data_IF_526030912859
#
_entry.id   IF_526030912859
#
_cell.length_a   1.000
_cell.length_b   1.000
_cell.length_c   1.000
_cell.angle_alpha   90.00
_cell.angle_beta   90.00
_cell.angle_gamma   90.00
#
_symmetry.space_group_name_H-M   'P 1'
#
loop_
_entity.id
_entity.type
_entity.pdbx_description
1 polymer ?
#
# COMPACT_ATOMS: atom_id res chain seq x y z
N UNK A 1 21.71 22.45 -11.72
CA UNK A 1 21.52 21.19 -12.60
C UNK A 1 21.31 20.95 -13.60
N UNK A 2 22.48 20.86 -14.36
CA UNK A 2 22.00 21.10 -16.13
C UNK A 2 21.33 19.42 -16.05
N UNK A 3 20.59 19.65 -17.13
CA UNK A 3 20.13 18.30 -17.91
C UNK A 3 20.58 17.72 -18.38
N UNK A 4 20.96 16.34 -18.52
CA UNK A 4 22.13 15.92 -19.80
C UNK A 4 20.79 15.33 -20.98
N UNK A 5 21.34 15.52 -21.92
CA UNK A 5 20.60 15.44 -22.88
C UNK A 5 20.22 13.29 -23.13
N UNK A 6 19.40 13.15 -23.92
CA UNK A 6 19.96 11.18 -24.38
C UNK A 6 20.73 10.91 -24.46
N UNK A 7 21.58 11.77 -25.63
CA UNK A 7 22.61 10.95 -26.29
C UNK A 7 24.08 11.69 -25.22
N UNK A 8 24.10 12.48 -24.04
CA UNK A 8 25.25 12.38 -22.96
C UNK A 8 24.90 11.16 -21.69
N UNK A 9 23.74 10.99 -21.85
CA UNK A 9 23.28 9.51 -20.82
C UNK A 9 23.86 8.33 -21.60
N UNK A 10 23.60 8.60 -22.79
CA UNK A 10 24.11 7.03 -23.84
C UNK A 10 25.12 6.66 -23.67
N UNK A 11 25.98 8.34 -23.66
CA UNK A 11 27.35 7.90 -24.09
C UNK A 11 28.40 7.86 -22.61
N UNK A 12 27.51 7.85 -21.32
CA UNK A 12 28.22 7.75 -20.10
C UNK A 12 27.76 6.07 -19.81
N UNK A 13 27.30 5.44 -20.65
CA UNK A 13 26.92 4.16 -20.94
C UNK A 13 27.59 2.95 -21.16
N UNK A 14 28.87 3.89 -22.25
CA UNK A 14 29.75 3.30 -23.28
C UNK A 14 30.45 1.48 -22.61
N UNK A 15 30.17 0.47 -23.34
CA UNK A 15 30.45 -0.22 -23.60
C UNK A 15 29.90 -1.25 -25.30
N UNK A 16 30.51 -2.27 -25.89
CA UNK A 16 29.86 -2.72 -26.55
C UNK A 16 28.71 -3.00 -27.31
N UNK A 17 28.06 -2.66 -26.24
CA UNK A 17 26.06 -2.84 -26.73
C UNK A 17 25.20 -1.24 -26.82
N UNK A 18 26.18 -0.21 -26.95
CA UNK A 18 26.05 0.78 -27.94
C UNK A 18 24.92 0.94 -28.84
N UNK A 19 24.64 -0.28 -29.51
CA UNK A 19 23.74 -0.37 -30.27
C UNK A 19 21.65 -0.65 -30.18
N UNK A 20 22.06 -1.15 -28.71
CA UNK A 20 20.64 -1.70 -27.65
C UNK A 20 20.21 -0.96 -27.51
N UNK A 21 20.59 0.50 -26.31
CA UNK A 21 20.08 1.29 -26.14
C UNK A 21 20.31 2.52 -26.49
N UNK A 22 19.10 3.11 -28.05
CA UNK A 22 18.72 3.92 -28.56
C UNK A 22 17.79 4.84 -27.94
N UNK A 23 17.34 4.44 -27.02
CA UNK A 23 16.08 5.16 -26.30
C UNK A 23 15.96 5.31 -25.09
N UNK A 24 16.18 6.65 -24.53
CA UNK A 24 15.95 6.65 -22.79
C UNK A 24 14.07 7.27 -22.96
N UNK A 25 13.50 6.34 -22.23
CA UNK A 25 12.29 6.41 -22.03
C UNK A 25 11.91 7.59 -20.33
N UNK A 26 11.14 8.33 -20.13
CA UNK A 26 11.16 8.69 -18.75
C UNK A 26 9.39 8.05 -18.26
N UNK A 27 9.87 7.45 -17.51
CA UNK A 27 8.42 6.76 -16.90
C UNK A 27 7.82 7.78 -15.96
N UNK A 28 6.78 7.13 -14.98
CA UNK A 28 5.99 7.53 -13.98
C UNK A 28 6.64 8.50 -12.81
N UNK A 29 8.11 8.65 -13.29
CA UNK A 29 8.80 9.93 -12.34
C UNK A 29 9.01 9.02 -10.70
N UNK A 30 7.91 8.52 -10.28
CA UNK A 30 7.89 7.58 -8.39
C UNK A 30 7.38 6.81 -8.54
N UNK A 31 7.91 5.03 -7.85
CA UNK A 31 7.20 4.31 -8.00
C UNK A 31 5.56 3.93 -7.49
N UNK A 32 5.80 4.84 -6.77
CA UNK A 32 3.87 4.59 -6.86
C UNK A 32 3.22 5.11 -7.36
N UNK A 33 3.57 5.68 -8.82
CA UNK A 33 2.76 6.32 -9.65
C UNK A 33 2.61 4.95 -10.81
N UNK A 34 3.79 4.57 -10.72
CA UNK A 34 4.11 2.63 -11.63
C UNK A 34 3.06 1.93 -10.79
N UNK A 35 2.79 1.95 -9.74
CA UNK A 35 2.20 0.60 -9.11
C UNK A 35 0.72 1.15 -9.32
N UNK A 36 0.35 2.76 -9.40
CA UNK A 36 -1.25 3.00 -9.59
C UNK A 36 -1.37 3.09 -10.92
N UNK A 37 -0.51 3.10 -12.25
CA UNK A 37 -0.83 2.88 -13.92
C UNK A 37 -1.02 1.34 -14.05
N UNK A 38 -0.34 0.40 -12.94
CA UNK A 38 -0.67 -0.55 -13.27
C UNK A 38 -1.81 -1.40 -12.42
N UNK A 39 -2.30 -1.03 -11.64
CA UNK A 39 -3.60 -1.21 -10.94
C UNK A 39 -4.52 -1.69 -12.05
N UNK A 40 -5.06 -2.79 -12.12
CA UNK A 40 -6.46 -2.63 -12.95
C UNK A 40 -7.95 -2.26 -12.77
N UNK A 41 -7.50 -0.64 -12.80
CA UNK A 41 -8.79 -0.18 -11.93
C UNK A 41 -9.60 0.15 -13.14
N UNK A 42 -11.40 -0.22 -13.13
CA UNK A 42 -11.97 0.01 -14.09
C UNK A 42 -12.66 1.55 -14.38
N UNK A 43 -12.86 2.12 -15.33
CA UNK A 43 -13.04 2.91 -15.54
C UNK A 43 -14.41 3.67 -15.19
N UNK A 44 -15.79 2.89 -14.99
CA UNK A 44 -16.79 2.74 -14.44
C UNK A 44 -17.00 2.26 -13.22
N UNK A 45 -16.11 2.00 -12.55
CA UNK A 45 -16.01 1.78 -10.61
C UNK A 45 -14.61 2.79 -10.26
N UNK A 46 -15.08 3.45 -9.25
CA UNK A 46 -14.90 4.18 -8.45
C UNK A 46 -14.08 3.18 -7.07
N UNK A 47 -12.51 3.31 -7.72
CA UNK A 47 -11.88 1.96 -7.02
C UNK A 47 -10.65 3.55 -6.14
N UNK A 48 -10.30 2.97 -4.92
CA UNK A 48 -9.33 3.03 -4.13
C UNK A 48 -8.06 2.51 -4.12
N UNK A 49 -7.01 2.94 -4.51
CA UNK A 49 -5.76 2.18 -4.62
C UNK A 49 -4.85 2.18 -3.04
N UNK A 50 -4.34 0.76 -2.70
CA UNK A 50 -3.79 0.53 -1.38
C UNK A 50 -2.24 -0.02 -1.65
N UNK A 51 -1.16 0.72 -2.30
CA UNK A 51 0.15 0.95 -2.12
C UNK A 51 0.58 -0.14 -1.59
N UNK A 52 0.82 -1.14 -0.87
CA UNK A 52 0.99 -1.36 -0.08
C UNK A 52 2.29 -2.56 0.30
N UNK A 53 3.46 -1.85 0.70
CA UNK A 53 4.77 -2.53 1.35
C UNK A 53 5.06 -2.23 2.97
N UNK A 54 6.69 -1.47 2.84
CA UNK A 54 7.17 -0.87 4.03
C UNK A 54 6.17 0.31 4.13
N UNK A 55 6.28 1.18 3.64
CA UNK A 55 5.34 2.25 3.52
C UNK A 55 3.91 1.77 2.98
N UNK A 56 3.09 2.34 2.98
CA UNK A 56 1.30 2.12 2.34
C UNK A 56 1.59 3.50 2.26
N UNK A 57 0.51 3.56 0.90
CA UNK A 57 0.22 4.52 0.02
C UNK A 57 -1.33 4.56 -0.37
N UNK A 58 -2.40 4.86 0.35
CA UNK A 58 -3.88 4.74 0.03
C UNK A 58 -4.86 6.10 -0.42
N UNK A 59 -5.09 6.29 -2.05
CA UNK A 59 -5.57 7.35 -2.40
C UNK A 59 -6.55 6.27 -3.56
N UNK A 60 -6.65 7.61 -4.48
CA UNK A 60 -7.09 7.54 -5.89
C UNK A 60 -6.72 7.91 -7.03
N UNK A 61 -7.06 7.94 -8.08
CA UNK A 61 -6.91 8.83 -8.98
C UNK A 61 -8.03 9.87 -9.11
N UNK A 62 -7.70 11.27 -9.53
CA UNK A 62 -8.34 12.19 -9.64
C UNK A 62 -8.22 13.13 -11.11
N UNK A 63 -9.06 13.80 -11.71
CA UNK A 63 -8.99 14.55 -12.95
C UNK A 63 -8.07 15.95 -12.55
N UNK A 64 -8.55 16.20 -11.68
CA UNK A 64 -7.75 18.05 -11.25
C UNK A 64 -7.65 17.26 -9.30
N UNK A 65 -6.33 18.77 -8.94
CA UNK A 65 -5.97 18.18 -7.85
C UNK A 65 -7.45 19.36 -6.73
N UNK A 66 -6.89 18.28 -5.19
CA UNK A 66 -8.08 19.09 -4.47
C UNK A 66 -7.44 19.67 -3.65
N UNK A 67 -7.58 20.87 -3.45
CA UNK A 67 -6.97 22.13 -2.43
C UNK A 67 -7.46 22.60 -1.51
N UNK A 68 -7.15 22.27 -0.48
CA UNK A 68 -8.46 22.94 0.94
C UNK A 68 -7.63 22.71 2.00
N UNK A 69 -8.30 23.23 3.18
CA UNK A 69 -7.82 22.97 4.73
C UNK A 69 -7.67 21.87 5.36
N UNK A 70 -9.15 20.62 4.77
CA UNK A 70 -9.58 19.73 5.31
C UNK A 70 -8.79 18.69 4.65
N UNK A 71 -7.84 18.83 3.30
CA UNK A 71 -6.91 18.04 2.61
C UNK A 71 -5.35 18.36 3.50
N UNK A 72 -5.19 19.12 4.03
CA UNK A 72 -4.03 19.91 4.32
C UNK A 72 -4.42 19.01 6.04
N UNK A 73 -5.26 19.01 6.71
CA UNK A 73 -5.25 18.70 8.38
C UNK A 73 -5.33 17.36 8.14
N UNK A 74 -5.85 16.69 7.31
CA UNK A 74 -5.48 15.28 6.95
C UNK A 74 -4.49 14.57 6.20
N UNK A 75 -3.43 15.34 5.83
CA UNK A 75 -2.31 14.93 5.24
C UNK A 75 -2.40 14.42 4.22
N UNK A 76 -3.87 14.43 3.02
CA UNK A 76 -3.69 13.78 1.97
C UNK A 76 -2.49 14.79 0.80
N UNK A 77 -1.95 13.78 -0.09
CA UNK A 77 -1.28 15.16 -1.16
C UNK A 77 -1.67 14.61 -2.76
N UNK A 78 -1.84 15.94 -3.44
CA UNK A 78 -1.56 15.97 -4.77
C UNK A 78 -0.42 15.63 -5.84
N UNK A 79 -0.17 14.47 -6.07
CA UNK A 79 0.90 14.11 -6.76
C UNK A 79 0.53 13.93 -8.23
N UNK A 80 1.51 14.34 -9.16
CA UNK A 80 1.46 13.69 -10.50
C UNK A 80 1.49 12.43 -10.83
N UNK A 81 0.39 11.92 -11.53
CA UNK A 81 0.16 10.59 -12.20
C UNK A 81 0.44 10.53 -13.36
N UNK A 82 -0.23 9.49 -14.34
CA UNK A 82 0.00 9.26 -15.51
C UNK A 82 -1.19 9.93 -16.59
N UNK A 83 -1.06 10.41 -17.54
CA UNK A 83 -1.92 11.13 -18.45
C UNK A 83 -2.45 12.15 -17.92
N UNK A 84 -1.56 12.99 -17.24
CA UNK A 84 -2.42 14.11 -16.62
C UNK A 84 -3.29 14.24 -14.92
N UNK A 85 -3.64 12.94 -14.64
CA UNK A 85 -4.06 12.35 -13.87
C UNK A 85 -3.37 13.14 -12.07
N UNK A 86 -4.33 13.30 -11.26
CA UNK A 86 -3.71 13.39 -10.15
C UNK A 86 -3.95 12.06 -9.10
N UNK A 87 -2.87 11.95 -8.79
CA UNK A 87 -2.71 10.85 -7.58
C UNK A 87 -3.15 11.44 -6.02
N UNK A 88 -4.44 11.65 -5.83
CA UNK A 88 -4.73 12.27 -4.65
C UNK A 88 -4.43 10.80 -3.53
N UNK A 89 -3.31 11.20 -2.87
CA UNK A 89 -3.55 10.09 -1.83
C UNK A 89 -2.95 10.16 0.13
N UNK A 90 -2.39 9.61 0.79
CA UNK A 90 -2.14 9.62 1.56
C UNK A 90 -0.56 8.74 2.00
N UNK A 91 0.11 9.03 2.66
CA UNK A 91 1.22 8.27 3.23
C UNK A 91 1.23 7.67 4.59
N UNK A 92 1.28 6.52 4.63
CA UNK A 92 1.42 5.96 5.88
C UNK A 92 2.07 4.97 6.16
N UNK A 93 2.36 4.59 7.60
CA UNK A 93 3.19 3.25 8.11
C UNK A 93 2.87 2.09 7.70
N UNK A 94 3.64 1.29 6.78
CA UNK A 94 2.69 0.08 6.53
C UNK A 94 3.47 -1.19 6.97
N UNK A 95 3.87 -2.10 6.54
CA UNK A 95 4.67 -3.28 6.95
C UNK A 95 5.84 -2.85 7.63
N UNK A 96 6.31 -1.65 7.99
CA UNK A 96 7.32 -1.41 8.24
C UNK A 96 7.45 -2.27 9.73
N UNK A 97 6.39 -1.60 10.22
CA UNK A 97 6.11 -2.18 12.03
C UNK A 97 6.52 -3.81 11.73
N UNK A 98 5.67 -4.75 11.23
CA UNK A 98 5.50 -6.01 11.23
C UNK A 98 7.38 -6.39 10.37
N UNK A 99 8.17 -5.81 9.75
CA UNK A 99 9.35 -5.92 9.14
C UNK A 99 10.25 -5.73 10.80
N UNK A 100 9.93 -5.24 10.98
CA UNK A 100 11.18 -4.12 12.35
C UNK A 100 10.64 -5.53 13.59
N UNK A 101 9.85 -6.25 13.72
CA UNK A 101 9.36 -6.74 14.82
C UNK A 101 9.77 -8.34 14.20
N UNK A 102 10.04 -8.84 13.00
CA UNK A 102 10.37 -9.98 12.59
C UNK A 102 12.58 -9.76 12.84
N UNK A 103 12.89 -8.87 12.20
CA UNK A 103 14.42 -8.52 12.22
C UNK A 103 14.44 -8.45 13.74
N UNK A 104 14.15 -7.66 14.65
CA UNK A 104 14.63 -7.53 15.89
C UNK A 104 14.12 -9.07 16.95
N UNK A 105 13.27 -9.69 16.51
CA UNK A 105 13.14 -10.64 16.53
C UNK A 105 14.19 -11.93 16.13
N UNK A 106 14.98 -11.86 14.89
CA UNK A 106 15.78 -12.60 14.22
C UNK A 106 17.21 -12.17 14.86
N UNK A 107 17.36 -11.08 15.52
CA UNK A 107 18.84 -10.47 16.02
C UNK A 107 18.74 -11.20 17.73
N UNK A 108 17.38 -11.85 17.96
CA UNK A 108 17.39 -12.37 19.37
C UNK A 108 17.16 -14.27 18.74
N UNK A 109 17.98 -14.52 17.83
CA UNK A 109 18.13 -15.87 17.67
C UNK A 109 16.46 -16.66 17.45
N UNK A 110 15.43 -15.36 17.02
CA UNK A 110 14.25 -16.28 16.73
C UNK A 110 13.97 -15.78 15.65
N UNK A 111 13.78 -16.76 14.52
CA UNK A 111 13.30 -16.88 13.47
C UNK A 111 11.84 -16.91 13.29
N UNK A 112 11.26 -15.91 12.48
CA UNK A 112 9.89 -16.34 11.87
C UNK A 112 9.99 -15.77 10.58
N UNK A 113 9.32 -17.03 9.42
CA UNK A 113 8.51 -16.21 8.43
C UNK A 113 7.40 -15.75 8.64
N UNK A 114 6.91 -14.74 7.50
CA UNK A 114 5.73 -13.83 7.26
C UNK A 114 4.37 -14.91 7.65
N UNK A 115 4.52 -15.87 7.35
CA UNK A 115 3.43 -16.84 7.30
C UNK A 115 3.53 -17.23 8.88
N UNK A 116 4.59 -17.68 9.07
CA UNK A 116 4.40 -17.90 11.04
C UNK A 116 3.78 -16.69 12.00
N UNK A 117 3.89 -15.59 11.20
CA UNK A 117 3.78 -14.05 11.76
C UNK A 117 2.19 -14.54 11.46
N UNK A 118 2.00 -14.55 10.25
CA UNK A 118 0.29 -14.83 10.03
C UNK A 118 -0.07 -15.81 10.94
N UNK A 119 0.18 -17.12 11.13
CA UNK A 119 -0.24 -17.84 11.59
C UNK A 119 -0.49 -17.68 13.25
N UNK A 120 0.73 -16.95 14.06
CA UNK A 120 0.48 -16.57 15.36
C UNK A 120 -0.42 -15.39 15.40
N UNK A 121 -0.77 -14.53 14.54
CA UNK A 121 -1.73 -13.62 14.47
C UNK A 121 -3.25 -13.69 14.55
N UNK A 122 -3.31 -15.30 13.76
CA UNK A 122 -4.55 -15.69 13.60
C UNK A 122 -4.95 -16.52 15.43
N UNK A 123 -4.01 -16.99 15.89
CA UNK A 123 -3.98 -18.12 17.34
C UNK A 123 -4.86 -17.02 18.48
N UNK A 124 -3.87 -15.63 18.27
CA UNK A 124 -4.59 -14.86 19.14
C UNK A 124 -6.15 -14.14 18.98
N UNK A 125 -6.32 -13.81 20.26
CA UNK A 125 -7.94 -13.14 20.39
C UNK A 125 -7.86 -12.12 19.98
N UNK A 126 -9.05 -11.86 19.15
CA UNK A 126 -9.13 -10.42 18.29
C UNK A 126 -9.47 -9.31 19.10
N UNK A 127 -9.35 -7.61 18.82
CA UNK A 127 -9.29 -6.55 19.63
C UNK A 127 -8.91 -6.68 21.27
N UNK A 128 -8.27 -6.96 21.64
CA UNK A 128 -7.26 -7.09 22.52
C UNK A 128 -6.85 -5.85 22.97
N UNK A 129 -5.69 -5.37 22.05
CA UNK A 129 -4.70 -4.59 22.13
C UNK A 129 -4.99 -3.77 20.58
N UNK A 130 -4.73 -2.36 21.02
CA UNK A 130 -5.36 -1.30 20.01
C UNK A 130 -3.38 -0.57 19.75
N UNK A 131 -3.44 -0.23 18.78
CA UNK A 131 -2.14 0.28 18.02
C UNK A 131 -2.38 1.27 17.13
N UNK A 132 -1.97 2.72 17.54
CA UNK A 132 -1.90 3.59 16.06
C UNK A 132 -0.78 3.41 15.54
N UNK A 133 -0.12 2.76 14.52
CA UNK A 133 1.07 2.72 13.41
C UNK A 133 1.19 4.15 12.92
N UNK A 134 0.82 4.94 12.91
CA UNK A 134 1.15 6.50 12.88
C UNK A 134 2.14 7.47 14.19
N UNK A 135 2.11 6.61 15.32
CA UNK A 135 2.52 7.27 16.05
C UNK A 135 3.98 7.20 16.16
N UNK A 136 4.81 8.35 16.43
CA UNK A 136 5.98 8.48 15.98
C UNK A 136 7.00 7.25 16.87
N UNK A 137 6.34 6.81 17.79
CA UNK A 137 7.23 5.92 18.48
C UNK A 137 7.41 4.32 17.68
N UNK A 138 6.41 4.56 16.38
CA UNK A 138 6.76 3.20 15.62
C UNK A 138 7.87 3.85 14.13
N UNK A 139 8.48 4.98 14.23
CA UNK A 139 9.11 5.09 12.50
C UNK A 139 10.25 4.75 13.01
N UNK A 140 10.96 4.95 14.03
CA UNK A 140 12.49 4.78 14.20
C UNK A 140 12.57 2.73 14.40
N UNK A 141 14.15 2.50 14.28
CA UNK A 141 14.33 1.15 14.13
C UNK A 141 14.48 0.64 15.48
N UNK A 142 14.85 -0.52 15.91
CA UNK A 142 14.96 -1.28 17.53
C UNK A 142 13.90 -2.08 18.20
N UNK A 143 13.41 -2.10 19.37
CA UNK A 143 12.55 -2.93 19.71
C UNK A 143 10.96 -2.81 19.61
N UNK A 144 10.66 -3.13 18.29
CA UNK A 144 9.06 -2.93 18.15
C UNK A 144 8.21 -3.14 19.15
N UNK A 145 8.71 -4.77 19.35
CA UNK A 145 7.76 -5.08 20.64
C UNK A 145 7.13 -4.08 21.82
N UNK A 146 9.04 -3.73 22.74
CA UNK A 146 8.60 -3.66 23.78
C UNK A 146 7.90 -1.67 23.59
N UNK A 147 8.69 -1.10 22.11
CA UNK A 147 7.36 0.02 21.59
C UNK A 147 5.87 -0.21 21.67
N UNK A 148 5.53 -0.99 21.50
CA UNK A 148 4.16 -1.91 21.11
C UNK A 148 3.37 -1.54 22.64
N UNK A 149 3.94 -2.64 23.36
CA UNK A 149 3.83 -2.34 25.09
C UNK A 149 3.43 -1.40 25.53
N UNK A 150 4.77 -0.59 25.40
CA UNK A 150 4.63 1.03 25.89
C UNK A 150 3.66 1.80 25.29
N UNK A 151 3.37 1.91 24.15
CA UNK A 151 1.63 2.35 23.79
C UNK A 151 0.61 2.03 24.27
N UNK A 152 0.23 0.54 24.58
CA UNK A 152 -0.64 0.17 25.24
C UNK A 152 -0.46 0.57 26.88
N UNK A 153 0.40 0.78 27.60
CA UNK A 153 0.43 1.54 28.46
C UNK A 153 0.42 2.52 28.82
N UNK A 154 0.70 3.59 27.58
CA UNK A 154 0.74 4.56 28.15
C UNK A 154 -0.90 5.17 27.68
N UNK A 155 -1.32 4.42 26.84
CA UNK A 155 -2.75 4.26 26.29
C UNK A 155 -3.67 3.81 27.39
N UNK A 156 -3.33 3.48 28.25
CA UNK A 156 -4.32 2.79 29.77
C UNK A 156 -4.84 1.29 29.52
N UNK A 157 -3.91 0.75 28.70
CA UNK A 157 -4.63 -0.83 28.10
C UNK A 157 -3.42 -1.69 28.64
N UNK A 158 -4.19 -3.16 28.71
CA UNK A 158 -3.42 -3.85 28.94
C UNK A 158 -2.56 -3.90 28.16
N UNK A 159 -0.89 -4.68 28.34
CA UNK A 159 0.08 -4.86 27.56
C UNK A 159 0.07 -6.31 26.75
N UNK A 160 0.55 -6.47 25.89
CA UNK A 160 0.65 -7.93 25.80
C UNK A 160 2.04 -8.58 25.57
N UNK A 161 1.38 -9.49 26.33
CA UNK A 161 2.78 -10.58 26.57
C UNK A 161 3.26 -11.76 25.79
N UNK A 162 2.61 -11.88 24.65
CA UNK A 162 2.86 -12.91 23.70
C UNK A 162 3.42 -12.51 22.36
N UNK A 163 4.40 -12.90 21.55
CA UNK A 163 4.72 -12.40 19.82
C UNK A 163 3.61 -12.68 19.05
N UNK A 164 2.52 -13.73 19.61
CA UNK A 164 1.15 -13.73 18.69
C UNK A 164 0.22 -12.57 19.14
N UNK A 165 0.12 -12.48 19.96
CA UNK A 165 -0.74 -11.11 20.92
C UNK A 165 0.06 -9.73 20.20
N UNK A 166 1.52 -9.07 20.40
CA UNK A 166 2.41 -8.28 19.72
C UNK A 166 1.81 -8.22 17.89
N UNK A 167 1.85 -9.53 17.37
CA UNK A 167 2.11 -9.37 15.65
C UNK A 167 0.45 -9.24 15.32
N UNK A 168 -0.45 -9.64 16.72
CA UNK A 168 -1.68 -9.27 16.27
C UNK A 168 -2.33 -7.95 15.92
N UNK A 169 -1.80 -7.15 17.45
CA UNK A 169 -1.88 -6.08 17.06
C UNK A 169 -1.19 -5.50 16.09
N UNK A 170 -0.22 -5.33 15.64
CA UNK A 170 -0.08 -4.72 15.05
C UNK A 170 -0.67 -4.86 13.67
N UNK A 171 -1.17 -6.13 12.99
CA UNK A 171 -1.99 -5.94 11.98
C UNK A 171 -3.55 -5.74 12.16
N UNK A 172 -4.03 -5.73 13.30
CA UNK A 172 -5.26 -4.90 13.68
C UNK A 172 -4.81 -3.54 13.46
N UNK A 173 -4.21 -2.56 14.09
CA UNK A 173 -3.84 -2.01 13.91
C UNK A 173 -3.67 -0.93 12.73
N UNK A 174 -2.88 -1.67 11.95
CA UNK A 174 -2.49 -1.39 9.94
C UNK A 174 -4.23 -1.48 9.21
N UNK A 175 -5.17 -2.38 10.04
CA UNK A 175 -6.15 -2.31 9.06
C UNK A 175 -7.50 -1.11 9.46
N UNK A 176 -7.49 -0.73 10.90
CA UNK A 176 -7.85 0.27 11.61
C UNK A 176 -7.19 1.32 10.80
N UNK A 177 -6.10 1.74 10.79
CA UNK A 177 -5.03 2.78 9.89
C UNK A 177 -6.09 2.94 8.65
N UNK A 178 -6.13 1.79 8.00
CA UNK A 178 -6.48 1.75 6.57
C UNK A 178 -7.99 2.37 6.33
N UNK A 179 -8.44 1.88 7.33
CA UNK A 179 -10.33 2.02 7.24
C UNK A 179 -10.19 3.50 7.92
N UNK A 180 -9.62 3.68 8.56
CA UNK A 180 -9.68 5.57 8.83
C UNK A 180 -9.30 6.47 7.82
N UNK A 181 -7.83 5.97 6.82
CA UNK A 181 -8.14 6.89 5.95
C UNK A 181 -8.83 6.62 4.70
N UNK A 182 -9.11 5.66 4.67
CA UNK A 182 -10.12 5.52 3.32
C UNK A 182 -11.60 6.14 3.55
N UNK A 183 -12.11 6.45 5.15
CA UNK A 183 -13.15 6.96 5.73
C UNK A 183 -12.79 8.76 5.28
N UNK A 184 -11.47 9.17 5.57
CA UNK A 184 -11.11 10.57 5.30
C UNK A 184 -11.28 10.46 3.82
N UNK A 185 -10.69 9.54 2.94
CA UNK A 185 -10.50 9.49 1.55
C UNK A 185 -12.26 9.61 0.92
N UNK A 186 -12.81 9.19 1.01
CA UNK A 186 -14.03 9.48 0.96
C UNK A 186 -14.60 10.55 1.22
N UNK A 187 -14.74 11.17 2.11
CA UNK A 187 -15.08 12.48 2.98
C UNK A 187 -14.42 13.37 2.08
N UNK A 188 -13.15 13.66 1.61
CA UNK A 188 -12.41 14.77 0.86
C UNK A 188 -12.62 14.48 -0.09
N UNK A 189 -13.48 13.53 -0.81
CA UNK A 189 -13.20 13.30 -2.22
C UNK A 189 -14.67 13.41 -2.82
N UNK A 190 -15.89 13.23 -1.75
CA UNK A 190 -17.15 13.15 -2.18
C UNK A 190 -17.54 11.96 -3.11
N UNK A 191 -16.57 11.07 -2.96
CA UNK A 191 -16.69 9.29 -3.24
C UNK A 191 -17.45 8.42 -2.46
N UNK A 192 -18.23 7.55 -2.98
CA UNK A 192 -18.39 6.28 -2.55
C UNK A 192 -17.45 5.29 -3.53
N UNK A 193 -16.55 4.74 -2.54
CA UNK A 193 -15.95 3.64 -3.78
C UNK A 193 -16.56 2.19 -3.39
N UNK A 194 -16.27 1.40 -4.20
CA UNK A 194 -16.89 0.14 -4.43
C UNK A 194 -16.48 -0.90 -4.27
N UNK A 195 -14.84 -0.20 -4.32
CA UNK A 195 -13.87 -1.46 -3.75
C UNK A 195 -12.32 -0.66 -3.51
N UNK A 196 -11.30 -1.66 -2.76
CA UNK A 196 -10.17 -1.04 -2.52
C UNK A 196 -9.50 -2.33 -3.77
N UNK A 197 -8.36 -1.47 -4.44
CA UNK A 197 -7.11 -2.41 -4.85
C UNK A 197 -5.97 -2.74 -4.11
N UNK A 198 -5.55 -3.86 -3.89
CA UNK A 198 -4.37 -3.43 -3.06
C UNK A 198 -3.20 -4.32 -4.03
N UNK A 199 -2.13 -3.35 -3.85
CA UNK A 199 -0.50 -3.49 -4.76
C UNK A 199 0.48 -4.15 -4.37
N UNK A 200 1.61 -4.35 -4.53
CA UNK A 200 2.87 -4.39 -4.04
C UNK A 200 3.06 -5.78 -3.05
N UNK A 201 4.14 -6.08 -2.48
CA UNK A 201 4.08 -7.31 -2.08
C UNK A 201 3.47 -7.55 -0.72
N UNK A 202 2.76 -6.61 0.01
CA UNK A 202 1.67 -6.32 1.04
C UNK A 202 0.34 -7.34 0.87
N UNK A 203 0.18 -6.69 -0.85
CA UNK A 203 -1.39 -7.97 -0.99
C UNK A 203 -1.35 -9.62 -0.60
N UNK A 204 -0.01 -10.31 -1.12
CA UNK A 204 0.21 -11.93 -0.43
C UNK A 204 0.35 -11.42 1.24
N UNK A 205 -0.36 -10.71 1.87
CA UNK A 205 -1.00 -10.97 3.66
C UNK A 205 -2.11 -11.13 3.13
N UNK A 206 -2.56 -12.51 3.20
CA UNK A 206 -4.58 -12.83 2.98
C UNK A 206 -4.65 -12.34 4.84
N UNK A 207 -4.23 -12.52 5.42
CA UNK A 207 -4.93 -12.01 7.51
C UNK A 207 -5.34 -10.65 7.25
N UNK A 208 -3.99 -10.19 6.33
CA UNK A 208 -3.79 -8.03 7.11
C UNK A 208 -5.44 -7.54 5.93
N UNK A 209 -5.23 -8.38 4.11
CA UNK A 209 -6.40 -8.02 3.13
C UNK A 209 -7.83 -8.49 3.73
N UNK A 210 -7.67 -9.64 4.84
CA UNK A 210 -9.13 -9.99 4.77
C UNK A 210 -9.85 -8.99 6.02
N UNK A 211 -8.69 -8.79 7.13
CA UNK A 211 -8.52 -7.26 8.21
C UNK A 211 -9.37 -6.36 7.59
N UNK A 212 -8.66 -5.70 6.45
CA UNK A 212 -8.38 -4.91 5.63
C UNK A 212 -10.48 -4.65 4.98
N UNK A 213 -10.43 -5.65 4.64
CA UNK A 213 -12.33 -6.03 4.06
C UNK A 213 -13.17 -5.68 4.83
N UNK A 214 -12.84 -6.21 5.93
CA UNK A 214 -13.96 -6.21 7.70
C UNK A 214 -13.59 -4.70 7.37
N UNK A 215 -12.66 -3.89 8.07
CA UNK A 215 -12.68 -2.92 8.46
C UNK A 215 -13.15 -1.70 7.97
N UNK A 216 -13.22 -1.46 6.32
CA UNK A 216 -13.94 -0.52 5.19
C UNK A 216 -14.75 -0.96 5.16
N UNK A 217 -15.58 -2.21 5.22
CA UNK A 217 -16.80 -2.97 4.50
C UNK A 217 -17.45 -3.12 3.59
N UNK A 218 -15.96 -2.87 2.51
CA UNK A 218 -16.06 -3.08 0.83
C UNK A 218 -15.24 -3.92 0.47
N UNK A 219 -15.06 -5.14 -0.56
CA UNK A 219 -14.47 -5.70 -1.44
C UNK A 219 -13.29 -5.29 -1.47
N UNK A 220 -12.34 -6.20 -1.35
CA UNK A 220 -10.82 -5.49 -1.72
C UNK A 220 -10.30 -6.90 -2.83
N UNK A 221 -9.73 -5.79 -3.96
CA UNK A 221 -9.01 -7.05 -4.78
C UNK A 221 -7.52 -6.85 -4.77
N UNK A 222 -6.82 -8.01 -4.73
CA UNK A 222 -5.57 -7.63 -4.71
C UNK A 222 -4.76 -8.01 -5.94
N UNK A 223 -3.30 -7.72 -6.06
CA UNK A 223 -2.58 -8.23 -6.83
C UNK A 223 -2.58 -6.90 -7.88
N UNK A 224 -1.35 -7.04 -8.91
CA UNK A 224 -0.09 -7.63 -8.81
C UNK A 224 0.50 -6.96 -8.24
N UNK A 225 1.48 -8.31 -7.69
CA UNK A 225 2.43 -7.99 -6.61
C UNK A 225 3.69 -7.19 -6.88
N UNK A 226 4.20 -7.00 -8.41
CA UNK A 226 5.12 -6.37 -8.75
C UNK A 226 4.65 -5.45 -9.21
N UNK A 227 3.46 -4.70 -9.28
CA UNK A 227 2.95 -3.66 -9.95
C UNK A 227 3.65 -2.32 -9.88
N UNK A 228 4.52 -2.11 -9.14
CA UNK A 228 5.87 -1.09 -9.65
C UNK A 228 6.40 -1.23 -10.88
N UNK A 229 6.92 -2.21 -10.99
CA UNK A 229 7.75 -2.78 -11.98
C UNK A 229 6.83 -3.08 -13.54
N UNK A 230 5.95 -3.65 -12.99
CA UNK A 230 4.60 -4.05 -13.98
C UNK A 230 4.40 -2.20 -14.99
N UNK A 231 4.21 -1.68 -13.88
CA UNK A 231 3.81 -0.24 -13.95
C UNK A 231 4.99 0.75 -14.96
N UNK A 232 5.95 1.01 -14.83
CA UNK A 232 7.40 1.09 -15.27
C UNK A 232 7.13 0.24 -16.75
N UNK A 233 7.23 -1.00 -16.56
CA UNK A 233 7.65 -2.03 -18.34
C UNK A 233 6.16 -1.33 -19.05
N UNK A 234 5.12 -1.19 -18.39
CA UNK A 234 3.58 -0.50 -19.07
C UNK A 234 3.92 0.85 -19.43
N UNK A 235 4.10 1.88 -19.06
CA UNK A 235 4.48 3.26 -19.39
C UNK A 235 5.45 3.22 -21.12
N UNK A 236 6.77 2.58 -20.41
CA UNK A 236 7.27 2.37 -21.85
C UNK A 236 7.00 1.87 -22.93
N UNK A 237 5.84 0.66 -22.60
CA UNK A 237 5.59 0.08 -24.05
C UNK A 237 4.26 1.17 -24.66
N UNK A 238 3.87 1.96 -23.98
CA UNK A 238 2.70 2.94 -24.46
C UNK A 238 3.42 4.11 -24.81
N UNK A 239 4.55 4.26 -24.57
CA UNK A 239 5.29 5.45 -25.07
C UNK A 239 6.09 4.96 -26.60
N UNK A 240 6.25 3.68 -26.46
CA UNK A 240 6.76 3.09 -28.13
C UNK A 240 5.86 2.80 -28.96
N UNK A 241 4.77 2.91 -28.39
CA UNK A 241 3.36 2.51 -29.45
C UNK A 241 2.76 0.98 -29.48
N UNK A 242 3.29 0.16 -28.51
CA UNK A 242 3.38 -1.31 -28.59
C UNK A 242 2.28 -1.54 -27.72
N UNK A 243 1.59 -0.74 -27.12
CA UNK A 243 -0.16 -0.97 -25.96
C UNK A 243 -0.19 0.67 -26.78
N UNK A 244 -2.21 0.74 -27.04
CA UNK A 244 -2.07 2.02 -27.30
C UNK A 244 -2.48 3.00 -26.59
N UNK A 245 -2.98 2.25 -25.48
CA UNK A 245 -3.07 3.50 -24.05
C UNK A 245 -3.01 2.97 -22.53
N UNK A 246 -3.45 3.50 -21.59
CA UNK A 246 -3.70 3.30 -20.16
C UNK A 246 -4.61 1.94 -19.78
N UNK A 247 -5.22 2.10 -20.99
CA UNK A 247 -6.83 1.66 -20.37
C UNK A 247 -6.54 0.15 -21.16
N UNK A 248 -6.28 -0.07 -21.93
CA UNK A 248 -5.97 -1.13 -22.74
C UNK A 248 -4.31 -1.98 -21.89
N UNK A 249 -3.48 -1.44 -21.72
CA UNK A 249 -2.54 -1.83 -20.45
C UNK A 249 -3.38 -2.12 -19.14
N UNK A 250 -4.22 -1.95 -18.63
CA UNK A 250 -4.43 -2.33 -17.21
C UNK A 250 -5.51 -3.75 -18.01
N UNK A 251 -5.84 -3.49 -18.85
CA UNK A 251 -6.54 -4.86 -19.51
C UNK A 251 -6.37 -5.98 -19.56
N UNK A 252 -4.62 -6.05 -20.38
CA UNK A 252 -3.82 -6.62 -20.24
C UNK A 252 -2.96 -7.15 -19.48
N UNK A 253 -2.81 -6.30 -18.39
CA UNK A 253 -2.55 -6.73 -16.98
C UNK A 253 -3.27 -7.69 -16.11
N UNK A 254 -4.61 -7.47 -16.23
CA UNK A 254 -5.59 -7.69 -15.44
C UNK A 254 -5.83 -9.23 -16.05
N UNK A 255 -5.67 -9.43 -17.07
CA UNK A 255 -5.58 -11.13 -17.55
C UNK A 255 -4.37 -11.79 -17.52
N UNK A 256 -3.29 -10.98 -17.58
CA UNK A 256 -1.81 -11.69 -17.34
C UNK A 256 -1.14 -12.32 -16.04
N UNK A 257 -2.30 -11.64 -15.25
CA UNK A 257 -2.43 -11.36 -13.99
C UNK A 257 -2.97 -11.98 -12.92
N UNK A 258 -4.66 -12.45 -13.75
CA UNK A 258 -5.65 -13.04 -13.24
C UNK A 258 -5.61 -13.95 -11.86
N UNK A 259 -4.34 -15.02 -12.50
CA UNK A 259 -4.34 -16.15 -10.97
C UNK A 259 -3.71 -15.95 -9.78
N UNK A 260 -3.21 -14.52 -9.83
CA UNK A 260 -2.45 -14.07 -8.41
C UNK A 260 -3.44 -13.12 -7.87
N UNK A 261 -4.55 -12.39 -8.71
CA UNK A 261 -5.66 -11.99 -7.88
C UNK A 261 -6.72 -12.67 -7.23
N UNK A 262 -7.23 -12.13 -6.09
CA UNK A 262 -8.23 -12.57 -5.27
C UNK A 262 -9.45 -11.46 -5.03
N UNK A 263 -10.82 -11.40 -5.02
CA UNK A 263 -11.62 -10.80 -4.36
C UNK A 263 -11.88 -11.22 -3.20
N UNK A 264 -11.27 -10.34 -2.06
CA UNK A 264 -12.07 -10.90 -0.71
C UNK A 264 -13.03 -10.05 -0.25
N UNK A 265 -14.23 -10.45 0.20
CA UNK A 265 -15.74 -10.26 0.73
C UNK A 265 -15.36 -9.92 2.05
N UNK A 266 -15.75 -8.53 3.10
CA UNK A 266 -16.23 -8.63 4.01
C UNK A 266 -16.76 -9.27 4.91
N UNK A 267 -15.92 -10.29 6.09
CA UNK A 267 -16.89 -11.46 6.51
C UNK A 267 -17.91 -10.77 7.62
N UNK A 268 -16.93 -9.31 8.80
CA UNK A 268 -17.67 -9.07 10.07
C UNK A 268 -17.48 -8.03 9.83
N UNK A 269 -17.63 -6.78 9.59
CA UNK A 269 -17.38 -5.52 9.18
C UNK A 269 -18.49 -5.11 10.67
N UNK A 270 -19.58 -5.15 10.76
CA UNK A 270 -20.14 -4.44 12.39
C UNK A 270 -19.21 -4.82 13.20
N UNK A 271 -18.60 -6.54 13.37
CA UNK A 271 -17.55 -6.36 14.47
C UNK A 271 -16.29 -5.38 14.90
N UNK A 272 -15.72 -5.55 13.57
CA UNK A 272 -14.30 -4.42 13.08
C UNK A 272 -15.36 -2.72 13.35
N UNK A 273 -16.16 -2.62 13.34
CA UNK A 273 -17.20 -1.34 13.63
C UNK A 273 -17.18 -0.55 14.76
N UNK A 274 -17.68 -2.06 15.88
CA UNK A 274 -17.83 -1.78 17.15
C UNK A 274 -16.79 -1.65 18.11
N UNK A 275 -15.30 -2.51 17.26
CA UNK A 275 -14.05 -2.32 17.79
C UNK A 275 -13.61 -0.61 18.06
N UNK A 276 -13.62 -0.37 16.39
CA UNK A 276 -13.07 1.10 16.37
C UNK A 276 -13.42 1.97 17.29
N UNK A 277 -14.62 1.87 17.56
CA UNK A 277 -15.41 3.34 18.34
C UNK A 277 -14.89 2.98 20.03
N UNK A 278 -13.94 1.78 20.28
CA UNK A 278 -13.47 1.43 21.63
C UNK A 278 -11.94 2.56 22.01
#
# INVERSE_FOLDING_TARGET
>A
FKQKTAYEISACLVGSEMCIRDRVIAGCGHDTACAFAATPVKENKKSAILSSGTWSLLGCELSQPIINNAVLENEFTNEVGVNDTIRFLKNLNGLWIVQELRRFWNEQNISYTFDDLVKMANKSKPFQYFINPSDESFFSPGDMAERIKAFCKKTGQKTPSSHDEIIRSAFEGLAFLYADTFSSLENLTNFNFEQIHIVGGGCQNKLLNQMTANAVGIPVITGPVEATAIGNILIQLITLGEIPNLIEGRKIIEESFRDEMEIIYPKSHQLWNEALKK
#
